data_IF_478856991035
#
_entry.id   IF_478856991035
#
_cell.length_a   1.000
_cell.length_b   1.000
_cell.length_c   1.000
_cell.angle_alpha   90.00
_cell.angle_beta   90.00
_cell.angle_gamma   90.00
#
_symmetry.space_group_name_H-M   'P 1'
#
loop_
_entity.id
_entity.type
_entity.pdbx_description
1 polymer ?
#
# COMPACT_ATOMS: atom_id res chain seq x y z
N UNK A 1 -6.76 24.10 -10.97
CA UNK A 1 -8.12 22.98 -11.91
C UNK A 1 -9.15 22.71 -11.45
N UNK A 2 -10.32 22.32 -11.34
CA UNK A 2 -10.84 21.19 -10.47
C UNK A 2 -11.05 20.06 -11.66
N UNK A 3 -11.68 19.17 -10.99
CA UNK A 3 -12.27 17.84 -11.41
C UNK A 3 -13.22 18.50 -12.45
N UNK A 4 -14.10 18.96 -11.81
CA UNK A 4 -15.28 19.17 -12.98
C UNK A 4 -15.20 19.96 -13.44
N UNK A 5 -14.25 20.74 -13.72
CA UNK A 5 -13.55 21.83 -15.10
C UNK A 5 -12.82 21.20 -16.00
N UNK A 6 -12.00 20.10 -15.26
CA UNK A 6 -10.94 19.52 -16.19
C UNK A 6 -12.33 18.25 -17.34
N UNK A 7 -13.23 17.59 -16.94
CA UNK A 7 -14.42 17.19 -17.46
C UNK A 7 -14.78 17.50 -18.55
N UNK A 8 -15.28 19.19 -18.21
CA UNK A 8 -15.63 19.95 -19.25
C UNK A 8 -14.70 20.11 -20.25
N UNK A 9 -13.75 20.30 -20.34
CA UNK A 9 -12.38 20.60 -21.30
C UNK A 9 -12.30 19.18 -21.66
N UNK A 10 -12.41 18.35 -21.40
CA UNK A 10 -12.20 16.90 -21.51
C UNK A 10 -13.21 16.28 -23.04
N UNK A 11 -14.63 16.90 -22.12
CA UNK A 11 -15.85 16.68 -23.54
C UNK A 11 -15.86 17.26 -24.59
N UNK A 12 -14.92 18.59 -24.56
CA UNK A 12 -15.19 19.19 -25.80
C UNK A 12 -13.80 18.79 -26.91
N UNK A 13 -13.27 18.16 -26.37
CA UNK A 13 -11.82 17.53 -27.43
C UNK A 13 -12.35 16.26 -27.96
N UNK A 14 -12.33 16.52 -29.03
CA UNK A 14 -12.63 15.15 -30.37
C UNK A 14 -11.27 14.21 -30.11
N UNK A 15 -11.25 12.78 -30.09
CA UNK A 15 -10.73 11.47 -30.13
C UNK A 15 -9.17 11.89 -30.45
N UNK A 16 -8.46 12.56 -31.21
CA UNK A 16 -7.48 12.77 -31.51
C UNK A 16 -6.62 13.73 -30.74
N UNK A 17 -6.82 14.66 -30.43
CA UNK A 17 -6.48 15.43 -28.87
C UNK A 17 -6.92 14.25 -27.88
N UNK A 18 -7.73 13.99 -27.39
CA UNK A 18 -7.53 13.20 -26.36
C UNK A 18 -6.48 11.64 -26.60
N UNK A 19 -6.48 11.18 -27.58
CA UNK A 19 -4.84 9.92 -27.63
C UNK A 19 -3.99 11.07 -27.75
N UNK A 20 -3.74 12.01 -28.18
CA UNK A 20 -2.50 13.15 -28.17
C UNK A 20 -2.34 12.88 -26.66
N UNK A 21 -3.50 13.80 -25.82
CA UNK A 21 -3.26 13.98 -24.42
C UNK A 21 -2.41 13.16 -23.52
N UNK A 22 -3.44 11.68 -23.81
CA UNK A 22 -2.77 10.76 -22.81
C UNK A 22 -1.42 10.16 -23.35
N UNK A 23 -0.92 10.45 -24.57
CA UNK A 23 0.86 9.87 -25.08
C UNK A 23 1.38 11.09 -23.96
N UNK A 24 1.22 12.44 -24.50
CA UNK A 24 1.98 13.09 -23.46
C UNK A 24 2.01 13.24 -21.85
N UNK A 25 1.31 12.74 -21.63
CA UNK A 25 0.73 12.64 -20.10
C UNK A 25 1.60 11.48 -19.61
N UNK A 26 1.92 9.95 -20.67
CA UNK A 26 2.45 9.47 -20.31
C UNK A 26 4.09 9.08 -20.64
N UNK A 27 4.45 9.80 -21.64
CA UNK A 27 5.88 10.77 -21.29
C UNK A 27 6.14 11.46 -20.24
N UNK A 28 5.28 12.25 -20.01
CA UNK A 28 5.87 13.22 -19.13
C UNK A 28 6.09 12.84 -17.76
N UNK A 29 5.32 11.89 -17.25
CA UNK A 29 5.92 11.46 -15.93
C UNK A 29 5.88 9.94 -15.92
N UNK A 30 6.85 9.59 -15.15
CA UNK A 30 7.01 7.49 -14.61
C UNK A 30 5.22 6.92 -13.91
N UNK A 31 4.87 8.16 -13.07
CA UNK A 31 3.52 7.63 -12.29
C UNK A 31 2.64 7.58 -13.32
N UNK A 32 2.24 8.12 -14.31
CA UNK A 32 1.37 8.44 -15.06
C UNK A 32 1.87 7.09 -16.20
N UNK A 33 2.60 6.85 -16.96
CA UNK A 33 3.14 5.73 -17.45
C UNK A 33 2.78 4.55 -16.65
N UNK A 34 3.00 4.13 -15.48
CA UNK A 34 2.59 2.90 -14.87
C UNK A 34 1.58 2.54 -14.43
N UNK A 35 0.78 3.98 -14.38
CA UNK A 35 -0.76 3.51 -13.88
C UNK A 35 -1.26 3.37 -15.46
N UNK A 36 -1.02 4.00 -16.64
CA UNK A 36 -2.00 3.78 -17.87
C UNK A 36 -0.93 2.08 -18.30
N UNK A 37 0.01 1.91 -17.99
CA UNK A 37 0.16 0.54 -18.26
C UNK A 37 -0.22 -1.09 -17.84
N UNK A 38 -0.75 -0.28 -16.12
CA UNK A 38 -1.36 -0.91 -15.17
C UNK A 38 -3.22 -1.27 -15.86
N UNK A 39 -3.41 -0.37 -16.11
CA UNK A 39 -4.86 -0.53 -16.56
C UNK A 39 -4.83 -0.88 -17.62
N UNK A 40 -4.15 -0.76 -19.04
CA UNK A 40 -4.24 -1.48 -20.17
C UNK A 40 -4.08 -2.48 -20.41
N UNK A 41 -3.23 -3.53 -19.46
CA UNK A 41 -2.39 -4.41 -18.97
C UNK A 41 -2.62 -5.12 -17.59
N UNK A 42 -3.68 -5.45 -16.85
CA UNK A 42 -3.31 -5.49 -15.53
C UNK A 42 -2.82 -6.50 -15.14
N UNK A 43 -1.68 -6.34 -14.17
CA UNK A 43 -1.11 -7.78 -13.58
C UNK A 43 -1.23 -7.01 -11.69
N UNK A 44 -2.03 -7.75 -11.45
CA UNK A 44 -2.10 -7.26 -9.99
C UNK A 44 -0.97 -8.07 -9.07
N UNK A 45 -0.48 -8.87 -9.75
CA UNK A 45 0.47 -10.04 -8.75
C UNK A 45 1.72 -9.02 -8.82
N UNK A 46 2.40 -8.82 -10.70
CA UNK A 46 3.26 -7.98 -10.19
C UNK A 46 3.26 -6.50 -9.93
N UNK A 47 2.51 -6.20 -9.92
CA UNK A 47 1.86 -4.78 -8.97
C UNK A 47 2.14 -5.31 -7.58
N UNK A 48 1.85 -6.30 -7.02
CA UNK A 48 1.88 -6.53 -5.24
C UNK A 48 3.30 -6.77 -5.39
N UNK A 49 3.59 -7.24 -5.95
CA UNK A 49 5.37 -7.57 -5.24
C UNK A 49 6.12 -6.45 -5.65
N UNK A 50 6.20 -5.91 -6.34
CA UNK A 50 6.60 -4.26 -6.61
C UNK A 50 6.45 -3.11 -4.73
N UNK A 51 5.10 -3.66 -5.33
CA UNK A 51 4.72 -2.58 -3.85
C UNK A 51 5.39 -3.01 -2.37
N UNK A 52 5.05 -4.25 -2.58
CA UNK A 52 5.37 -5.18 -1.09
C UNK A 52 7.18 -4.71 -0.98
N UNK A 53 8.19 -5.14 -2.07
CA UNK A 53 9.46 -4.27 -2.18
C UNK A 53 9.92 -3.17 -1.47
N UNK A 54 8.57 -2.29 -2.25
CA UNK A 54 8.87 -0.55 -1.57
C UNK A 54 8.83 -0.46 0.07
N UNK A 55 7.63 -1.06 -0.11
CA UNK A 55 6.77 -1.38 1.60
C UNK A 55 8.10 -1.39 2.32
N UNK A 56 8.81 -2.59 2.09
CA UNK A 56 9.64 -3.38 3.25
C UNK A 56 10.97 -2.45 2.80
N UNK A 57 11.25 -1.68 1.79
CA UNK A 57 12.39 -0.64 1.89
C UNK A 57 12.19 0.60 2.69
N UNK A 58 10.79 0.59 3.62
CA UNK A 58 10.42 2.02 4.33
C UNK A 58 11.30 1.52 5.83
N UNK A 59 11.03 0.07 6.11
CA UNK A 59 11.26 -0.20 7.66
C UNK A 59 12.99 -0.96 7.19
N UNK A 60 13.08 -1.65 6.16
CA UNK A 60 14.39 -2.45 6.52
C UNK A 60 15.47 -1.75 5.26
N UNK A 61 16.73 -2.51 5.60
CA UNK A 61 17.99 -1.88 4.09
C UNK A 61 18.04 -3.33 3.25
N UNK A 62 18.49 -2.82 2.05
CA UNK A 62 18.60 -3.59 0.84
C UNK A 62 19.24 -5.30 1.47
N UNK A 63 19.77 -5.47 2.86
CA UNK A 63 20.17 -6.78 3.37
C UNK A 63 19.28 -6.97 4.47
N UNK A 64 17.99 -6.78 4.15
CA UNK A 64 16.84 -7.17 5.56
C UNK A 64 17.44 -6.43 7.07
N UNK A 65 18.32 -5.45 7.22
CA UNK A 65 18.63 -5.25 8.43
C UNK A 65 17.43 -4.02 9.11
N UNK A 66 16.83 -3.95 9.59
CA UNK A 66 16.01 -3.17 10.26
C UNK A 66 16.80 -1.51 10.41
N UNK A 67 15.91 -0.71 10.15
CA UNK A 67 16.51 0.86 9.82
C UNK A 67 16.36 1.16 11.47
N UNK A 68 17.76 1.03 12.13
CA UNK A 68 18.34 1.45 13.46
C UNK A 68 18.20 3.05 13.82
N UNK A 69 18.57 3.98 12.66
CA UNK A 69 19.36 5.11 13.43
C UNK A 69 18.20 5.87 12.81
N UNK A 70 17.21 5.41 11.72
CA UNK A 70 16.26 6.16 11.24
C UNK A 70 14.94 5.59 11.40
N UNK A 71 14.09 6.30 11.90
CA UNK A 71 12.37 5.74 12.19
C UNK A 71 12.03 5.48 10.92
N UNK A 72 11.18 4.56 10.38
CA UNK A 72 10.53 3.99 9.20
C UNK A 72 9.33 5.73 9.13
N UNK A 73 9.37 6.00 8.17
CA UNK A 73 8.65 7.28 7.32
C UNK A 73 7.10 6.49 7.22
N UNK A 74 6.69 6.35 7.78
CA UNK A 74 5.44 6.46 8.09
C UNK A 74 4.50 6.69 7.09
N UNK A 75 4.93 7.90 6.82
CA UNK A 75 3.89 8.87 5.91
C UNK A 75 4.16 8.27 4.46
N UNK A 76 5.29 7.27 4.22
CA UNK A 76 6.01 7.26 2.78
C UNK A 76 5.17 5.43 2.52
N UNK A 77 5.15 4.66 3.73
CA UNK A 77 3.92 3.70 3.59
C UNK A 77 2.59 3.54 3.30
N UNK A 78 2.11 4.83 4.14
CA UNK A 78 0.68 5.34 3.80
C UNK A 78 0.78 5.86 2.49
N UNK A 79 1.70 6.40 1.92
CA UNK A 79 1.22 7.06 0.54
C UNK A 79 1.46 5.72 -0.45
N UNK A 80 2.61 4.71 -0.12
CA UNK A 80 2.91 3.61 -1.05
C UNK A 80 1.15 2.86 -1.13
N UNK A 81 0.65 2.39 0.36
CA UNK A 81 -0.67 1.85 0.22
C UNK A 81 -1.64 2.60 -0.60
N UNK A 82 -1.76 3.83 -0.26
CA UNK A 82 -2.60 5.02 -1.27
C UNK A 82 -2.55 4.57 -2.98
N UNK A 83 -1.56 5.23 -2.97
CA UNK A 83 -1.16 4.53 -4.66
C UNK A 83 -1.31 3.25 -5.07
N UNK A 84 -1.19 2.29 -4.31
CA UNK A 84 -1.24 0.90 -4.45
C UNK A 84 -3.05 0.43 -5.04
N UNK A 85 -3.92 1.02 -3.51
CA UNK A 85 -5.42 1.29 -3.74
C UNK A 85 -5.87 1.51 -4.75
N UNK A 86 -4.89 2.67 -5.28
CA UNK A 86 -6.10 3.50 -6.44
C UNK A 86 -5.73 2.68 -8.19
N UNK A 87 -4.29 2.02 -7.94
CA UNK A 87 -4.18 1.04 -9.05
C UNK A 87 -4.36 -0.37 -9.03
N UNK A 88 -5.22 -1.30 -7.87
CA UNK A 88 -5.34 -2.55 -7.92
C UNK A 88 -6.45 -2.96 -7.39
N UNK A 89 -7.23 -3.21 -8.27
CA UNK A 89 -8.58 -3.37 -8.28
C UNK A 89 -9.02 -4.79 -7.85
N UNK A 90 -8.09 -5.86 -7.64
CA UNK A 90 -8.23 -7.35 -7.14
C UNK A 90 -8.84 -7.23 -5.51
N UNK A 91 -9.78 -7.26 -5.24
CA UNK A 91 -9.93 -7.46 -3.81
C UNK A 91 -9.01 -8.18 -2.63
N UNK A 92 -8.62 -9.25 -3.07
CA UNK A 92 -8.05 -10.14 -2.19
C UNK A 92 -6.36 -9.55 -2.21
N UNK A 93 -5.81 -9.29 -3.17
CA UNK A 93 -4.61 -9.02 -3.31
C UNK A 93 -4.68 -7.26 -2.57
N UNK A 94 -6.13 -6.31 -2.77
CA UNK A 94 -5.19 -5.41 -1.57
C UNK A 94 -5.85 -5.71 -0.24
N UNK A 95 -6.58 -6.57 0.57
CA UNK A 95 -6.26 -7.46 1.33
C UNK A 95 -5.20 -7.72 1.69
N UNK A 96 -4.22 -8.75 1.32
CA UNK A 96 -3.32 -9.02 1.40
C UNK A 96 -1.97 -8.16 1.29
N UNK A 97 -2.27 -6.89 0.90
CA UNK A 97 -1.15 -5.93 1.24
C UNK A 97 -1.51 -5.12 2.34
N UNK A 98 -2.80 -4.73 2.61
CA UNK A 98 -3.40 -4.04 3.76
C UNK A 98 -2.30 -5.28 5.12
N UNK A 99 -2.46 -5.86 4.90
CA UNK A 99 -1.98 -7.41 6.14
C UNK A 99 -0.52 -7.14 5.93
N UNK A 100 -0.35 -7.38 4.73
CA UNK A 100 1.76 -7.29 4.77
C UNK A 100 2.25 -6.28 5.41
N UNK A 101 1.50 -4.71 5.06
CA UNK A 101 1.96 -3.59 5.64
C UNK A 101 2.13 -3.73 7.25
N UNK A 102 1.07 -4.39 7.68
CA UNK A 102 0.63 -4.63 9.35
C UNK A 102 1.73 -5.76 9.77
N UNK A 103 2.15 -6.70 9.08
CA UNK A 103 3.38 -7.61 9.45
C UNK A 103 4.31 -7.27 9.34
N UNK A 104 4.78 -5.94 8.22
CA UNK A 104 6.25 -5.29 7.98
C UNK A 104 6.29 -4.57 9.30
N UNK A 105 5.07 -3.75 9.99
CA UNK A 105 5.91 -3.20 10.69
C UNK A 105 5.98 -3.64 11.95
N UNK A 106 5.26 -4.76 12.19
CA UNK A 106 5.06 -5.76 13.25
C UNK A 106 6.38 -6.88 13.51
N UNK A 107 7.14 -6.78 12.22
CA UNK A 107 8.44 -7.45 12.48
C UNK A 107 9.53 -6.65 12.46
N UNK A 108 9.61 -5.02 11.88
CA UNK A 108 10.41 -4.20 12.40
C UNK A 108 10.55 -4.23 13.94
N UNK A 109 9.32 -3.89 14.65
CA UNK A 109 9.03 -4.17 16.05
C UNK A 109 9.70 -5.04 16.72
N UNK A 110 9.84 -6.16 15.93
CA UNK A 110 10.71 -7.44 16.80
C UNK A 110 11.94 -7.53 17.30
N UNK A 111 12.50 -6.22 16.27
CA UNK A 111 14.03 -6.26 16.56
C UNK A 111 13.77 -4.83 17.91
N UNK A 112 15.09 -4.81 18.46
CA UNK A 112 15.96 -4.76 19.74
C UNK A 112 15.29 -2.52 19.29
N UNK A 113 14.70 -2.15 18.75
CA UNK A 113 14.66 -0.66 18.78
C UNK A 113 12.79 -0.28 19.38
N UNK A 114 12.00 -1.80 19.57
CA UNK A 114 10.69 -1.25 19.88
C UNK A 114 10.55 -0.26 21.21
N UNK A 115 9.84 0.97 20.47
CA UNK A 115 8.79 1.74 21.26
C UNK A 115 7.78 1.76 21.79
N UNK A 116 7.27 1.67 22.71
CA UNK A 116 5.79 1.53 23.13
C UNK A 116 4.66 2.59 22.27
N UNK A 117 5.79 3.93 21.40
CA UNK A 117 5.09 4.77 21.01
C UNK A 117 4.99 4.34 19.62
N UNK A 118 5.16 3.32 18.85
CA UNK A 118 4.73 2.69 17.94
C UNK A 118 3.54 1.57 17.68
N UNK A 119 3.39 1.06 19.31
CA UNK A 119 2.06 0.29 19.18
C UNK A 119 0.65 0.67 18.71
N UNK A 120 0.30 1.75 18.97
CA UNK A 120 -0.67 2.74 18.02
C UNK A 120 -0.68 2.49 16.43
N UNK A 121 0.72 2.64 15.68
CA UNK A 121 0.42 2.63 14.40
C UNK A 121 0.33 0.71 13.92
N UNK A 122 0.94 0.38 14.85
CA UNK A 122 0.80 -1.29 13.76
C UNK A 122 -0.95 -1.49 14.26
N UNK A 123 -1.15 -1.30 15.44
CA UNK A 123 -2.98 -1.98 15.10
C UNK A 123 -3.65 -0.90 14.61
N UNK A 124 -3.32 0.20 14.03
CA UNK A 124 -4.28 0.83 13.07
C UNK A 124 -3.86 -0.10 11.92
N UNK A 125 -3.01 -0.10 11.57
CA UNK A 125 -2.92 -1.24 10.30
C UNK A 125 -3.49 -2.25 10.25
N UNK A 126 -3.18 -2.73 11.05
CA UNK A 126 -3.96 -4.35 11.79
C UNK A 126 -5.52 -4.17 11.43
N UNK A 127 -5.83 -2.76 12.33
CA UNK A 127 -7.61 -2.41 12.04
C UNK A 127 -8.09 -2.02 10.62
N UNK A 128 -7.22 -1.09 10.12
CA UNK A 128 -7.78 -1.36 8.63
C UNK A 128 -7.85 -2.53 7.64
N UNK A 129 -6.82 -3.17 8.07
CA UNK A 129 -6.63 -4.41 7.23
C UNK A 129 -8.14 -5.48 8.05
N UNK A 130 -8.45 -5.61 8.94
CA UNK A 130 -9.50 -6.39 9.03
C UNK A 130 -10.72 -5.76 8.67
N UNK A 131 -11.33 -4.10 9.06
CA UNK A 131 -12.17 -3.28 8.30
C UNK A 131 -12.27 -4.14 6.79
N UNK A 132 -11.30 -3.70 6.19
CA UNK A 132 -10.95 -4.27 4.51
C UNK A 132 -11.28 -5.49 4.57
N UNK A 133 -11.20 -6.29 4.82
CA UNK A 133 -11.06 -7.73 4.94
C UNK A 133 -13.21 -8.26 5.40
N UNK A 134 -13.27 -7.36 6.14
CA UNK A 134 -15.04 -7.75 6.73
C UNK A 134 -15.84 -6.78 5.44
N UNK A 135 -15.47 -5.95 5.19
CA UNK A 135 -15.86 -5.02 3.97
C UNK A 135 -15.94 -5.74 2.37
N UNK A 136 -14.94 -6.29 2.49
CA UNK A 136 -14.79 -7.26 1.19
C UNK A 136 -15.55 -8.86 0.81
N UNK A 137 -16.00 -8.94 1.84
CA UNK A 137 -16.16 -10.14 2.27
C UNK A 137 -15.54 -11.65 2.52
N UNK A 138 -14.07 -11.20 2.76
CA UNK A 138 -12.75 -12.27 2.68
C UNK A 138 -12.41 -12.55 4.08
N UNK A 139 -13.15 -12.66 5.06
CA UNK A 139 -12.94 -13.19 6.20
C UNK A 139 -12.62 -14.80 6.63
N UNK A 140 -13.08 -15.82 5.57
CA UNK A 140 -12.91 -17.56 5.24
C UNK A 140 -11.20 -17.53 4.79
N UNK A 141 -10.70 -16.26 4.43
CA UNK A 141 -9.31 -16.58 3.71
C UNK A 141 -8.70 -16.02 4.57
N UNK A 142 -8.66 -14.49 5.11
CA UNK A 142 -7.81 -13.81 6.24
C UNK A 142 -8.30 -13.80 7.81
N UNK A 143 -9.22 -14.06 8.22
CA UNK A 143 -9.60 -13.83 9.74
C UNK A 143 -8.49 -14.74 10.43
N UNK A 144 -7.55 -16.10 9.93
CA UNK A 144 -6.47 -16.39 10.77
C UNK A 144 -5.36 -15.69 11.07
N UNK A 145 -5.24 -15.44 9.45
CA UNK A 145 -3.53 -14.55 9.42
C UNK A 145 -3.64 -13.28 10.67
N UNK A 146 -4.75 -12.68 10.44
CA UNK A 146 -4.83 -11.18 11.74
C UNK A 146 -5.14 -11.73 12.76
N UNK A 147 -5.88 -12.59 13.19
CA UNK A 147 -5.48 -12.87 14.37
C UNK A 147 -4.32 -13.61 14.67
N UNK A 148 -3.42 -14.24 14.14
CA UNK A 148 -2.13 -14.73 14.15
C UNK A 148 -0.96 -13.24 14.42
N UNK A 149 -1.29 -12.50 13.33
CA UNK A 149 -1.00 -11.50 13.63
C UNK A 149 -1.13 -9.83 14.74
N UNK A 150 -2.64 -10.54 15.51
CA UNK A 150 -2.83 -9.43 16.71
C UNK A 150 -2.05 -9.85 17.65
N UNK A 151 -2.06 -11.61 18.03
CA UNK A 151 -1.09 -12.41 18.66
C UNK A 151 0.37 -11.96 18.87
N UNK A 152 1.04 -11.80 18.07
CA UNK A 152 2.35 -11.25 17.64
C UNK A 152 2.35 -9.98 18.38
N UNK A 153 1.59 -9.07 17.73
CA UNK A 153 1.95 -7.75 17.89
C UNK A 153 1.17 -7.39 19.52
N UNK A 154 0.09 -8.35 20.35
CA UNK A 154 0.06 -8.51 21.90
C UNK A 154 1.31 -8.86 22.84
N UNK A 155 1.90 -9.81 21.69
CA UNK A 155 3.61 -10.56 22.83
C UNK A 155 3.82 -9.30 22.79
N UNK A 156 4.76 -8.57 21.34
CA UNK A 156 5.71 -7.51 21.60
C UNK A 156 5.38 -6.36 22.29
N UNK A 157 4.28 -6.17 22.70
CA UNK A 157 3.70 -5.26 23.38
C UNK A 157 3.86 -5.42 25.58
N UNK A 158 3.49 -6.63 25.35
CA UNK A 158 4.05 -7.33 27.05
C UNK A 158 5.68 -7.11 26.88
N UNK A 159 6.51 -7.09 26.46
CA UNK A 159 7.62 -7.37 26.79
C UNK A 159 8.70 -6.22 26.90
N UNK A 160 7.58 -4.63 26.93
CA UNK A 160 7.93 -3.37 27.07
C UNK A 160 7.69 -2.92 28.45
#
# INVERSE_FOLDING_TARGET
>A
MSKASLKKTLAGMDADQLRHLVIEAYEARKETREYLEYWLEPDSKTLAEKFRKDIRAVFFTGKEKPKAKAHPRLSEANKLIRDFRAMCYDTEIVADMLIFLAETEADWLSYKYYRRSWYPSVMRYRQEAEKYVETAGLEALYSERLRHLEKNINILYRHI
#
